data_IF_376924205316
#
_entry.id   IF_376924205316
#
_cell.length_a   1.000
_cell.length_b   1.000
_cell.length_c   1.000
_cell.angle_alpha   90.00
_cell.angle_beta   90.00
_cell.angle_gamma   90.00
#
_symmetry.space_group_name_H-M   'P 1'
#
loop_
_entity.id
_entity.type
_entity.pdbx_description
1 polymer ?
#
# COMPACT_ATOMS: atom_id res chain seq x y z
N UNK A 1 24.12 -31.77 -20.67
CA UNK A 1 22.91 -32.69 -20.96
C UNK A 1 21.45 -31.64 -20.89
N UNK A 2 20.95 -31.37 -22.06
CA UNK A 2 19.32 -31.29 -22.16
C UNK A 2 19.10 -30.07 -21.03
N UNK A 3 18.91 -28.68 -21.38
CA UNK A 3 18.40 -27.92 -21.07
C UNK A 3 16.99 -27.46 -21.62
N UNK A 4 15.95 -28.04 -21.52
CA UNK A 4 14.75 -27.78 -21.94
C UNK A 4 13.83 -26.29 -21.37
N UNK A 5 13.58 -25.72 -22.76
CA UNK A 5 12.87 -24.80 -23.00
C UNK A 5 11.56 -24.38 -22.52
N UNK A 6 10.99 -24.46 -21.20
CA UNK A 6 9.77 -23.61 -20.64
C UNK A 6 9.29 -22.24 -21.48
N UNK A 7 9.32 -22.00 -23.23
CA UNK A 7 8.82 -21.02 -23.49
C UNK A 7 6.81 -21.78 -24.08
N UNK A 8 6.16 -21.59 -23.50
CA UNK A 8 4.49 -21.56 -23.26
C UNK A 8 3.23 -21.55 -22.47
N UNK A 9 3.59 -20.92 -22.03
CA UNK A 9 2.07 -20.45 -20.83
C UNK A 9 2.28 -18.93 -20.87
N UNK A 10 1.58 -18.25 -21.79
CA UNK A 10 1.46 -16.41 -21.77
C UNK A 10 0.85 -16.36 -22.94
N UNK A 11 -0.70 -16.65 -22.85
CA UNK A 11 -1.91 -15.85 -23.28
C UNK A 11 -3.35 -16.43 -22.79
N UNK A 12 -3.96 -15.22 -21.85
CA UNK A 12 -5.14 -15.25 -21.53
C UNK A 12 -5.12 -14.23 -20.57
N UNK A 13 -4.51 -12.71 -20.77
CA UNK A 13 -4.65 -11.73 -19.80
C UNK A 13 -5.82 -11.16 -20.37
N UNK A 14 -7.06 -11.37 -19.05
CA UNK A 14 -7.87 -11.06 -18.94
C UNK A 14 -7.38 -9.15 -18.47
N UNK A 15 -7.68 -8.47 -18.62
CA UNK A 15 -7.69 -7.06 -17.96
C UNK A 15 -8.87 -7.01 -17.05
N UNK A 16 -8.44 -6.15 -16.01
CA UNK A 16 -8.87 -6.10 -14.51
C UNK A 16 -10.48 -5.31 -15.00
N UNK A 17 -9.96 -4.67 -16.43
CA UNK A 17 -11.48 -3.90 -16.86
C UNK A 17 -12.77 -4.87 -17.36
N UNK A 18 -12.56 -6.33 -17.59
CA UNK A 18 -13.15 -6.97 -18.30
C UNK A 18 -13.88 -7.58 -17.02
N UNK A 19 -13.18 -7.42 -15.95
CA UNK A 19 -14.36 -8.17 -14.78
C UNK A 19 -15.02 -7.17 -14.46
N UNK A 20 -15.48 -5.74 -14.31
CA UNK A 20 -16.33 -5.17 -13.97
C UNK A 20 -17.64 -5.26 -14.67
N UNK A 21 -17.63 -6.00 -16.39
CA UNK A 21 -18.20 -5.15 -17.56
C UNK A 21 -19.21 -6.95 -17.41
N UNK A 22 -19.47 -7.67 -16.56
CA UNK A 22 -20.08 -8.75 -17.41
C UNK A 22 -20.79 -9.43 -15.86
N UNK A 23 -21.70 -8.74 -15.08
CA UNK A 23 -22.49 -8.41 -13.66
C UNK A 23 -23.90 -8.08 -14.05
N UNK A 24 -24.18 -7.45 -14.96
CA UNK A 24 -25.33 -6.44 -15.48
C UNK A 24 -26.18 -7.15 -16.86
N UNK A 25 -26.34 -8.10 -16.91
CA UNK A 25 -27.39 -8.69 -17.64
C UNK A 25 -28.02 -10.20 -17.62
N UNK A 26 -29.12 -10.24 -16.49
CA UNK A 26 -30.47 -11.19 -16.68
C UNK A 26 -31.44 -11.06 -15.23
N UNK A 27 -32.26 -10.57 -15.78
CA UNK A 27 -33.58 -10.16 -14.71
C UNK A 27 -34.77 -9.81 -15.26
N UNK A 28 -35.13 -10.19 -16.52
CA UNK A 28 -36.31 -9.39 -17.07
C UNK A 28 -37.17 -10.15 -16.52
N UNK A 29 -38.34 -9.06 -16.16
CA UNK A 29 -39.60 -9.83 -15.87
C UNK A 29 -40.28 -9.90 -14.12
N UNK A 30 -40.69 -8.86 -13.55
CA UNK A 30 -42.50 -9.04 -13.19
C UNK A 30 -43.02 -7.49 -13.23
N UNK A 31 -44.44 -7.48 -13.69
CA UNK A 31 -45.10 -6.48 -13.68
C UNK A 31 -45.85 -6.34 -12.20
N UNK A 32 -46.25 -5.63 -11.72
CA UNK A 32 -46.73 -5.43 -10.13
C UNK A 32 -46.88 -4.11 -10.24
N UNK A 33 -48.68 -3.34 -10.34
CA UNK A 33 -49.04 -2.69 -9.98
C UNK A 33 -49.59 -1.55 -8.69
N UNK A 34 -49.03 -1.13 -8.21
CA UNK A 34 -49.70 0.04 -6.82
C UNK A 34 -49.14 1.37 -6.83
N UNK A 35 -50.33 2.00 -7.19
CA UNK A 35 -50.46 3.60 -6.80
C UNK A 35 -50.67 3.58 -5.50
N UNK A 36 -50.08 4.23 -5.05
CA UNK A 36 -50.36 5.41 -3.74
C UNK A 36 -49.53 6.89 -3.96
N UNK A 37 -50.37 7.80 -3.83
CA UNK A 37 -50.02 9.37 -3.74
C UNK A 37 -49.64 9.70 -3.05
N UNK A 38 -48.87 10.78 -2.24
CA UNK A 38 -49.09 11.51 -1.35
C UNK A 38 -48.35 13.13 -1.95
N UNK A 39 -49.77 13.58 -2.25
CA UNK A 39 -49.44 15.20 -2.66
C UNK A 39 -48.99 16.12 -1.14
N UNK A 40 -47.94 16.53 -1.83
CA UNK A 40 -47.63 17.90 -1.06
C UNK A 40 -47.30 19.61 -2.04
N UNK A 41 -48.42 20.03 -1.83
CA UNK A 41 -48.50 21.45 -1.37
C UNK A 41 -46.95 22.08 -2.58
N UNK A 42 -47.77 22.74 -3.81
CA UNK A 42 -47.26 23.65 -4.85
C UNK A 42 -47.95 24.90 -3.99
N UNK A 43 -46.89 26.27 -4.05
CA UNK A 43 -47.24 27.24 -3.31
C UNK A 43 -46.88 28.20 -4.52
N UNK A 44 -47.58 28.67 -5.61
CA UNK A 44 -47.18 30.13 -6.78
C UNK A 44 -47.77 31.13 -5.50
N UNK A 45 -46.49 31.83 -6.31
CA UNK A 45 -46.49 32.81 -5.60
C UNK A 45 -46.41 33.64 -6.88
N UNK A 46 -46.73 34.34 -7.66
CA UNK A 46 -46.39 35.60 -8.67
C UNK A 46 -45.75 36.60 -8.20
N UNK A 47 -44.96 37.27 -9.04
CA UNK A 47 -44.83 39.08 -8.87
C UNK A 47 -43.66 39.02 -8.78
N UNK A 48 -42.72 39.45 -9.49
CA UNK A 48 -41.43 40.54 -9.53
C UNK A 48 -40.46 40.33 -10.22
N UNK A 49 -40.66 40.71 -11.59
CA UNK A 49 -39.24 41.13 -12.26
C UNK A 49 -38.12 41.98 -11.45
N UNK A 50 -36.56 41.25 -11.36
CA UNK A 50 -35.82 42.03 -10.73
C UNK A 50 -34.96 41.46 -11.56
N UNK A 51 -34.42 42.06 -12.25
CA UNK A 51 -32.79 41.91 -13.00
C UNK A 51 -32.05 41.91 -11.82
N UNK A 52 -31.74 40.88 -11.34
CA UNK A 52 -30.44 40.67 -10.89
C UNK A 52 -29.72 40.20 -11.36
N UNK A 53 -28.12 40.42 -11.33
CA UNK A 53 -27.14 39.97 -11.81
C UNK A 53 -26.16 38.95 -11.10
N UNK A 54 -27.17 37.60 -11.77
CA UNK A 54 -26.20 36.35 -10.90
C UNK A 54 -25.11 36.51 -10.70
N UNK A 55 -24.39 36.81 -9.75
CA UNK A 55 -23.61 36.58 -9.41
C UNK A 55 -22.88 35.09 -9.74
N UNK A 56 -21.76 34.88 -10.43
CA UNK A 56 -21.52 33.07 -10.66
C UNK A 56 -20.77 33.22 -9.57
N UNK A 57 -20.98 32.49 -8.42
CA UNK A 57 -20.58 31.81 -7.44
C UNK A 57 -19.59 31.00 -8.06
N UNK A 58 -18.34 31.50 -8.53
CA UNK A 58 -17.16 30.71 -8.64
C UNK A 58 -16.97 29.30 -7.76
N UNK A 59 -18.37 28.29 -8.36
CA UNK A 59 -17.81 26.77 -7.62
C UNK A 59 -16.62 27.07 -7.40
N UNK A 60 -16.20 26.74 -5.70
CA UNK A 60 -14.77 26.50 -5.00
C UNK A 60 -14.19 25.31 -6.23
N UNK A 61 -13.31 25.50 -6.54
CA UNK A 61 -12.66 24.33 -7.60
C UNK A 61 -12.27 23.32 -6.27
N UNK A 62 -13.07 21.86 -5.91
CA UNK A 62 -12.83 21.22 -5.14
C UNK A 62 -12.29 20.23 -6.18
N UNK A 63 -10.93 20.79 -6.20
CA UNK A 63 -10.24 19.87 -6.90
C UNK A 63 -9.25 18.49 -5.69
N UNK A 64 -9.35 18.38 -4.97
CA UNK A 64 -9.35 17.76 -3.88
C UNK A 64 -10.66 16.47 -3.61
N UNK A 65 -11.67 17.04 -4.59
CA UNK A 65 -12.90 16.35 -3.70
C UNK A 65 -12.96 15.16 -4.97
N UNK A 66 -13.59 13.96 -4.41
CA UNK A 66 -13.73 12.23 -5.47
C UNK A 66 -14.80 12.31 -5.27
N UNK A 67 -15.71 11.86 -5.60
CA UNK A 67 -17.42 11.58 -5.72
C UNK A 67 -17.43 10.02 -4.98
N UNK A 68 -18.16 9.64 -4.39
CA UNK A 68 -19.17 8.24 -4.38
C UNK A 68 -18.82 7.73 -5.15
N UNK A 69 -18.00 6.04 -5.36
CA UNK A 69 -18.00 4.99 -6.43
C UNK A 69 -16.62 6.12 -7.42
N UNK A 70 -15.85 6.94 -7.67
CA UNK A 70 -15.06 7.63 -8.25
C UNK A 70 -13.93 7.21 -7.52
N UNK A 71 -12.62 6.94 -8.40
CA UNK A 71 -11.51 6.55 -7.98
C UNK A 71 -10.64 7.61 -8.16
N UNK A 72 -9.78 7.67 -7.32
CA UNK A 72 -8.56 8.81 -7.07
C UNK A 72 -7.84 8.64 -8.37
N UNK A 73 -7.10 9.90 -8.86
CA UNK A 73 -6.74 9.55 -9.94
C UNK A 73 -4.67 9.05 -9.63
N UNK A 74 -4.42 9.38 -8.54
CA UNK A 74 -3.05 8.71 -8.12
C UNK A 74 -3.48 8.16 -6.51
N UNK A 75 -2.33 6.90 -6.33
CA UNK A 75 -2.28 6.29 -4.93
C UNK A 75 -1.05 6.88 -4.62
N UNK A 76 -0.86 7.08 -3.10
CA UNK A 76 0.39 7.79 -2.36
C UNK A 76 0.91 6.56 -1.16
N UNK A 77 1.99 6.20 -1.35
CA UNK A 77 2.60 5.30 -0.51
C UNK A 77 2.93 6.15 0.55
N UNK A 78 2.58 5.79 2.16
CA UNK A 78 2.98 6.58 3.02
C UNK A 78 3.69 5.73 4.21
N UNK A 79 4.36 5.93 4.87
CA UNK A 79 4.75 5.31 6.35
C UNK A 79 3.97 5.77 7.41
N UNK A 80 3.88 4.68 8.23
CA UNK A 80 3.03 4.44 9.23
C UNK A 80 4.05 4.39 10.33
N UNK A 81 5.52 4.62 10.22
CA UNK A 81 6.29 4.92 11.68
C UNK A 81 5.87 3.63 12.17
N UNK A 82 6.28 3.71 13.61
CA UNK A 82 5.96 3.07 14.77
C UNK A 82 4.80 2.04 14.53
N UNK A 83 3.89 2.35 13.88
CA UNK A 83 2.92 1.24 13.73
C UNK A 83 3.13 0.07 12.56
N UNK A 84 4.37 0.21 12.04
CA UNK A 84 4.89 -0.41 11.05
C UNK A 84 4.31 -1.48 9.96
N UNK A 85 3.50 -0.11 9.74
CA UNK A 85 2.73 -0.72 8.06
C UNK A 85 2.88 0.43 7.38
N UNK A 86 2.36 0.44 5.88
CA UNK A 86 1.92 0.96 5.04
C UNK A 86 0.65 1.66 4.80
N UNK A 87 0.28 2.63 4.90
CA UNK A 87 -0.87 3.30 4.57
C UNK A 87 -1.04 3.88 2.49
N UNK A 88 -2.01 3.51 2.09
CA UNK A 88 -2.38 3.67 0.81
C UNK A 88 -3.53 4.59 1.08
N UNK A 89 -2.81 5.91 0.55
CA UNK A 89 -3.84 7.62 0.10
C UNK A 89 -4.53 7.48 -1.09
N UNK A 90 -5.60 7.79 -1.33
CA UNK A 90 -5.68 8.22 -2.98
C UNK A 90 -5.11 9.47 -2.56
N UNK A 91 -5.15 10.27 -3.74
CA UNK A 91 -4.94 11.13 -4.43
C UNK A 91 -5.37 11.87 -5.82
N UNK A 92 -6.21 13.14 -5.68
CA UNK A 92 -6.26 14.12 -4.66
C UNK A 92 -7.10 13.88 -3.58
N UNK A 93 -8.28 12.97 -3.05
CA UNK A 93 -8.76 13.38 -2.17
C UNK A 93 -8.19 13.16 -0.70
N UNK A 94 -6.88 12.65 -0.14
CA UNK A 94 -6.03 12.27 0.85
C UNK A 94 -6.88 10.80 1.54
N UNK A 95 -7.61 10.28 1.48
CA UNK A 95 -8.37 9.44 1.86
C UNK A 95 -7.57 7.94 2.39
N UNK A 96 -7.72 7.63 3.41
CA UNK A 96 -6.57 6.15 3.67
C UNK A 96 -7.92 5.34 2.90
N UNK A 97 -7.34 4.26 1.94
CA UNK A 97 -7.55 3.01 1.45
C UNK A 97 -7.74 2.48 1.79
N UNK A 98 -6.41 1.77 2.54
CA UNK A 98 -5.89 0.35 2.71
C UNK A 98 -4.70 0.52 3.52
N UNK A 99 -4.72 -0.28 4.61
CA UNK A 99 -2.69 -0.24 5.59
C UNK A 99 -2.63 -1.79 4.78
N UNK A 100 -1.16 -1.11 4.85
CA UNK A 100 -0.66 -3.21 4.51
C UNK A 100 0.89 -3.28 5.60
N UNK A 101 0.87 -3.99 6.78
CA UNK A 101 1.29 -4.67 7.76
C UNK A 101 2.77 -4.91 7.16
N UNK A 102 3.74 -4.83 7.18
CA UNK A 102 5.10 -5.28 7.59
C UNK A 102 5.74 -5.49 8.16
N UNK A 103 6.01 -4.54 9.13
CA UNK A 103 7.35 -5.00 10.37
C UNK A 103 6.38 -5.36 11.49
N UNK A 104 5.51 -5.32 12.04
CA UNK A 104 4.50 -5.27 13.09
C UNK A 104 3.61 -6.16 12.89
N UNK A 105 3.11 -6.80 14.27
CA UNK A 105 2.19 -8.22 14.25
C UNK A 105 0.81 -7.49 14.11
N UNK A 106 -0.16 -7.75 13.29
CA UNK A 106 -1.60 -6.96 13.11
C UNK A 106 -2.76 -7.91 13.32
N UNK A 107 -3.52 -7.47 13.75
CA UNK A 107 -4.87 -8.47 14.48
C UNK A 107 -6.15 -8.41 13.49
N UNK A 108 -5.72 -7.22 13.06
CA UNK A 108 -6.79 -7.14 11.94
C UNK A 108 -6.73 -7.94 10.57
N UNK A 109 -5.78 -7.98 10.48
CA UNK A 109 -5.04 -9.12 8.84
C UNK A 109 -4.81 -10.06 9.70
N UNK A 110 -4.25 -10.41 10.18
CA UNK A 110 -3.50 -11.94 10.29
C UNK A 110 -2.09 -11.33 10.48
N UNK A 111 -1.32 -11.00 10.16
CA UNK A 111 -0.31 -10.69 10.03
C UNK A 111 0.79 -11.05 10.59
N UNK A 112 1.34 -11.62 10.84
CA UNK A 112 2.12 -12.37 12.03
C UNK A 112 1.59 -13.36 13.09
N UNK A 113 0.50 -13.73 12.62
CA UNK A 113 -0.20 -15.26 12.88
C UNK A 113 -0.62 -16.23 12.13
N UNK A 114 -0.24 -16.14 11.26
CA UNK A 114 -0.12 -17.26 10.26
C UNK A 114 1.63 -17.99 10.68
N UNK A 115 1.62 -19.04 10.07
CA UNK A 115 3.08 -19.69 9.74
C UNK A 115 3.69 -18.76 8.42
N UNK A 116 2.57 -18.43 7.71
CA UNK A 116 3.32 -17.96 6.18
C UNK A 116 3.78 -16.61 6.50
N UNK A 117 3.13 -16.03 7.52
CA UNK A 117 3.53 -14.05 7.41
C UNK A 117 4.47 -14.20 8.29
N UNK A 118 4.27 -15.15 9.44
CA UNK A 118 5.38 -15.40 10.30
C UNK A 118 7.24 -15.71 9.56
N UNK A 119 6.85 -16.65 8.69
CA UNK A 119 8.40 -17.01 7.87
C UNK A 119 8.58 -15.62 6.97
N UNK A 120 7.44 -15.02 6.52
CA UNK A 120 8.23 -13.66 5.88
C UNK A 120 8.53 -12.71 6.71
N UNK A 121 8.08 -12.18 8.01
CA UNK A 121 8.97 -11.50 9.32
C UNK A 121 10.33 -11.95 9.83
N UNK A 122 10.62 -13.41 10.12
CA UNK A 122 11.55 -13.75 10.43
C UNK A 122 12.89 -14.85 9.88
N UNK A 123 11.90 -15.45 8.85
CA UNK A 123 12.97 -15.97 7.75
C UNK A 123 13.78 -15.92 6.95
N UNK A 124 14.25 -14.43 7.58
CA UNK A 124 15.75 -13.77 6.83
C UNK A 124 16.06 -12.61 8.19
N UNK A 125 15.86 -13.29 9.47
CA UNK A 125 16.45 -12.39 10.49
C UNK A 125 18.14 -12.97 10.58
N UNK A 126 19.16 -12.47 11.34
CA UNK A 126 20.31 -12.73 11.87
C UNK A 126 20.07 -13.85 12.86
N UNK A 127 21.22 -14.95 12.95
CA UNK A 127 20.97 -15.48 14.18
C UNK A 127 20.72 -14.99 15.53
N UNK A 128 21.70 -13.68 15.67
CA UNK A 128 21.38 -13.34 17.10
C UNK A 128 20.66 -12.50 17.09
N UNK A 129 19.63 -12.21 16.30
CA UNK A 129 17.83 -11.97 16.25
C UNK A 129 17.52 -12.99 16.60
N UNK A 130 17.84 -14.51 15.97
CA UNK A 130 16.51 -15.15 16.03
C UNK A 130 16.89 -15.97 17.57
N UNK A 131 18.21 -15.60 18.27
CA UNK A 131 18.18 -15.98 19.42
C UNK A 131 17.61 -15.61 20.13
N UNK A 132 17.62 -14.24 20.24
CA UNK A 132 17.07 -12.87 21.16
C UNK A 132 15.67 -13.54 20.75
N UNK A 133 15.02 -13.36 20.18
CA UNK A 133 13.53 -13.82 19.82
C UNK A 133 13.38 -15.17 20.68
N UNK A 134 14.23 -16.32 20.73
CA UNK A 134 13.84 -17.21 20.99
C UNK A 134 14.17 -17.31 23.16
N UNK A 135 15.35 -16.64 23.62
CA UNK A 135 15.45 -16.58 24.81
C UNK A 135 14.65 -15.32 25.42
N UNK A 136 13.53 -14.60 24.61
CA UNK A 136 12.54 -13.84 25.72
C UNK A 136 11.67 -14.05 25.07
N UNK A 137 11.07 -15.19 24.74
CA UNK A 137 10.23 -16.28 24.20
C UNK A 137 8.88 -15.01 22.76
N UNK A 138 9.36 -14.67 22.34
CA UNK A 138 9.01 -13.52 21.26
C UNK A 138 8.64 -14.42 19.69
N UNK A 139 7.78 -14.11 19.30
CA UNK A 139 7.37 -14.69 18.25
C UNK A 139 7.81 -14.08 16.87
N UNK A 140 7.69 -12.92 17.24
CA UNK A 140 8.78 -11.64 16.20
C UNK A 140 9.06 -10.30 16.60
N UNK A 141 10.19 -9.64 16.09
CA UNK A 141 10.41 -8.19 16.34
C UNK A 141 9.66 -7.44 16.88
N UNK A 142 9.30 -6.50 18.24
CA UNK A 142 7.76 -5.63 18.30
C UNK A 142 8.65 -4.44 17.58
N UNK A 143 7.69 -3.76 17.58
CA UNK A 143 8.07 -1.82 17.27
C UNK A 143 8.99 -1.27 15.95
N UNK A 144 8.69 -2.27 15.01
CA UNK A 144 9.10 -1.83 13.71
C UNK A 144 8.82 -0.35 13.61
N UNK A 145 9.86 0.25 13.07
CA UNK A 145 9.61 2.24 12.97
C UNK A 145 9.72 2.16 11.30
N UNK A 146 8.62 2.31 10.22
CA UNK A 146 8.93 1.97 8.99
C UNK A 146 9.00 3.54 8.63
N UNK A 147 10.13 3.64 7.48
CA UNK A 147 10.60 4.78 7.01
C UNK A 147 10.55 4.59 5.69
N UNK A 148 10.68 5.59 4.69
CA UNK A 148 10.67 5.91 3.41
C UNK A 148 10.26 4.70 2.23
N UNK A 149 8.77 4.86 2.08
CA UNK A 149 8.57 3.84 1.04
C UNK A 149 9.18 4.71 -0.55
N UNK A 150 9.54 3.52 -1.04
CA UNK A 150 10.02 4.12 -2.05
C UNK A 150 9.45 3.01 -3.38
N UNK A 151 9.11 3.24 -4.68
CA UNK A 151 8.81 2.12 -5.60
C UNK A 151 9.83 1.78 -6.81
N UNK A 152 9.53 0.70 -6.96
CA UNK A 152 10.41 0.28 -8.26
C UNK A 152 10.39 1.01 -9.51
N UNK A 153 11.79 0.48 -10.08
CA UNK A 153 11.60 1.30 -11.54
C UNK A 153 11.82 0.58 -12.48
N UNK A 154 11.32 1.07 -13.83
CA UNK A 154 11.77 0.46 -15.26
C UNK A 154 11.77 1.33 -15.92
N UNK A 155 13.06 1.22 -16.49
CA UNK A 155 13.66 2.67 -18.00
C UNK A 155 13.38 4.15 -16.94
N UNK A 156 13.88 4.09 -15.90
CA UNK A 156 13.43 5.76 -15.22
C UNK A 156 12.25 5.83 -14.47
N UNK A 157 11.58 5.16 -15.06
CA UNK A 157 9.82 5.22 -14.50
C UNK A 157 9.78 4.50 -13.37
N UNK A 158 9.01 4.63 -12.42
CA UNK A 158 8.00 4.06 -11.41
C UNK A 158 7.16 2.62 -12.30
N UNK A 159 7.10 1.94 -11.88
CA UNK A 159 6.86 0.63 -12.78
C UNK A 159 5.39 -0.04 -11.93
N UNK A 160 5.01 0.53 -10.66
CA UNK A 160 3.98 0.06 -9.39
C UNK A 160 3.99 -1.76 -9.35
N UNK A 161 5.20 -2.30 -9.32
CA UNK A 161 5.95 -3.56 -9.18
C UNK A 161 5.77 -3.83 -7.59
N UNK A 162 6.57 -2.94 -7.03
CA UNK A 162 6.95 -3.19 -5.71
C UNK A 162 7.15 -2.19 -4.88
N UNK A 163 6.73 -1.83 -4.19
CA UNK A 163 7.54 -0.82 -2.80
C UNK A 163 8.24 -1.29 -2.01
N UNK A 164 9.64 -0.20 -1.74
CA UNK A 164 10.76 -0.86 -0.45
C UNK A 164 10.26 0.18 0.71
N UNK A 165 10.37 -0.38 1.77
CA UNK A 165 10.76 -0.10 3.14
C UNK A 165 11.39 -0.35 4.13
N UNK A 166 11.59 0.54 4.59
CA UNK A 166 12.98 0.08 5.80
C UNK A 166 12.59 0.29 6.80
N UNK A 167 12.59 -0.39 7.83
CA UNK A 167 12.57 -0.49 9.60
C UNK A 167 14.04 0.12 10.55
N UNK A 168 13.95 1.29 10.73
CA UNK A 168 15.40 1.77 11.36
C UNK A 168 15.12 0.93 12.84
N UNK A 169 14.35 0.76 13.78
CA UNK A 169 14.38 0.32 14.88
C UNK A 169 14.96 -1.05 14.88
N UNK A 170 14.81 -1.93 13.47
CA UNK A 170 15.20 -3.32 13.81
C UNK A 170 15.89 -3.71 12.70
N UNK A 171 16.49 -2.65 11.79
CA UNK A 171 17.43 -2.85 11.11
C UNK A 171 16.92 -3.69 9.81
N UNK A 172 15.95 -3.66 9.47
CA UNK A 172 14.99 -4.82 8.32
C UNK A 172 14.95 -3.63 6.90
N UNK A 173 14.66 -4.25 5.73
CA UNK A 173 14.12 -3.82 4.71
C UNK A 173 13.27 -4.88 4.44
N UNK A 174 11.94 -4.25 3.92
CA UNK A 174 11.02 -4.85 3.15
C UNK A 174 10.51 -4.49 1.90
N UNK A 175 9.59 -5.99 0.91
CA UNK A 175 9.12 -5.54 0.06
C UNK A 175 7.74 -5.77 -0.35
N UNK A 176 7.18 -4.82 -0.54
CA UNK A 176 5.23 -4.83 -0.79
C UNK A 176 5.39 -5.11 -2.20
N UNK A 177 4.49 -6.25 -2.40
CA UNK A 177 4.02 -6.66 -3.96
C UNK A 177 2.89 -5.61 -4.21
N UNK A 178 2.84 -4.75 -5.70
CA UNK A 178 1.82 -3.52 -5.43
C UNK A 178 0.53 -4.66 -6.08
N UNK A 179 0.74 -5.54 -6.37
CA UNK A 179 -0.28 -6.34 -7.75
C UNK A 179 -1.36 -7.35 -6.47
N UNK A 180 -1.07 -7.57 -5.21
CA UNK A 180 -1.56 -8.35 -4.28
C UNK A 180 -1.85 -7.21 -2.72
N UNK A 181 -0.88 -5.98 -2.96
CA UNK A 181 -0.86 -4.90 -1.68
C UNK A 181 -0.62 -5.83 -0.49
N UNK A 182 0.52 -7.02 -0.61
CA UNK A 182 1.05 -7.04 0.52
C UNK A 182 2.37 -7.34 0.37
N UNK A 183 3.27 -7.64 1.97
CA UNK A 183 4.25 -7.31 2.06
C UNK A 183 4.82 -8.79 1.37
N UNK A 184 5.52 -9.24 0.55
CA UNK A 184 5.96 -11.02 0.50
C UNK A 184 7.24 -11.18 0.86
N UNK A 185 8.59 -10.54 1.44
CA UNK A 185 9.78 -10.29 2.01
C UNK A 185 10.02 -9.41 3.08
N UNK A 186 11.31 -9.67 4.07
CA UNK A 186 11.51 -8.68 5.12
C UNK A 186 12.86 -9.47 5.03
N UNK A 187 14.09 -8.68 5.26
CA UNK A 187 15.11 -8.94 5.39
C UNK A 187 15.76 -8.16 6.31
N UNK A 188 16.40 -8.59 7.26
CA UNK A 188 17.45 -8.04 8.09
C UNK A 188 18.61 -7.78 8.09
N UNK A 189 19.59 -6.69 8.07
CA UNK A 189 21.03 -6.22 7.23
C UNK A 189 21.45 -6.06 8.62
N UNK A 190 22.75 -7.27 8.71
CA UNK A 190 23.62 -6.96 9.80
C UNK A 190 24.84 -6.00 9.59
N UNK A 191 25.45 -6.41 10.64
CA UNK A 191 26.19 -5.08 10.87
C UNK A 191 26.14 -3.90 10.07
N UNK A 192 24.58 -3.37 10.53
CA UNK A 192 23.91 -1.45 10.32
C UNK A 192 23.53 -1.13 11.74
N UNK A 193 23.67 0.44 11.86
CA UNK A 193 22.68 0.54 12.86
C UNK A 193 22.02 2.04 12.28
N UNK A 194 20.52 1.64 12.53
CA UNK A 194 19.48 2.88 12.07
C UNK A 194 19.92 2.56 10.40
N UNK A 195 18.95 1.44 10.08
CA UNK A 195 19.16 1.14 8.14
C UNK A 195 18.02 2.50 7.67
N UNK A 196 18.64 3.58 6.63
CA UNK A 196 17.83 4.53 6.57
C UNK A 196 18.52 4.92 4.73
N UNK A 197 17.13 5.52 4.01
CA UNK A 197 17.54 6.48 2.63
C UNK A 197 17.61 5.10 1.87
N UNK A 198 16.71 4.13 1.61
CA UNK A 198 16.32 3.01 0.61
C UNK A 198 16.60 4.11 -0.90
N UNK A 199 17.35 3.51 -1.91
CA UNK A 199 17.04 3.98 -3.30
C UNK A 199 16.91 2.64 -4.11
N UNK A 200 15.76 2.79 -5.06
CA UNK A 200 15.78 1.78 -5.73
C UNK A 200 16.48 1.90 -7.02
N UNK A 201 17.10 1.14 -7.46
CA UNK A 201 17.94 0.96 -8.89
C UNK A 201 16.78 1.61 -9.68
N UNK A 202 16.81 2.44 -10.47
CA UNK A 202 15.96 3.47 -12.10
C UNK A 202 16.61 2.70 -12.92
N UNK A 203 17.77 2.19 -13.59
CA UNK A 203 17.70 1.57 -15.18
C UNK A 203 18.73 0.64 -14.93
N UNK A 204 18.20 -0.64 -16.10
CA UNK A 204 17.24 -0.67 -16.48
C UNK A 204 15.77 -1.06 -15.90
N UNK A 205 15.88 -1.45 -14.93
CA UNK A 205 15.08 -2.18 -14.02
C UNK A 205 15.81 -2.07 -12.66
N UNK A 206 14.32 -1.74 -11.66
CA UNK A 206 15.15 -2.29 -9.82
C UNK A 206 15.19 -3.60 -9.89
N UNK A 207 16.88 -3.93 -9.99
CA UNK A 207 17.65 -5.31 -9.69
C UNK A 207 17.93 -5.36 -8.07
N UNK A 208 18.40 -3.93 -7.96
CA UNK A 208 19.02 -3.81 -6.17
C UNK A 208 18.57 -2.29 -5.68
N UNK A 209 18.32 -2.39 -4.29
CA UNK A 209 18.05 -1.78 -3.57
C UNK A 209 19.22 -1.22 -2.81
N UNK A 210 20.04 -0.01 -2.87
CA UNK A 210 20.76 0.65 -1.60
C UNK A 210 20.16 0.86 -0.48
N UNK A 211 21.23 0.59 0.71
CA UNK A 211 20.67 1.29 2.07
C UNK A 211 21.56 1.72 2.45
N UNK A 212 22.14 2.52 3.61
CA UNK A 212 23.13 2.93 4.55
C UNK A 212 22.48 3.25 5.89
N UNK A 213 23.27 3.14 6.68
CA UNK A 213 23.47 3.18 8.19
C UNK A 213 23.37 4.92 8.31
N UNK A 214 22.48 4.68 9.45
CA UNK A 214 22.60 6.10 9.94
C UNK A 214 23.20 6.28 11.30
N UNK A 215 24.31 5.50 11.82
CA UNK A 215 24.93 5.64 12.81
C UNK A 215 26.29 4.71 12.56
N UNK A 216 27.12 5.05 12.73
CA UNK A 216 28.36 4.26 12.45
C UNK A 216 28.36 3.21 13.63
N UNK A 217 28.88 2.25 13.47
CA UNK A 217 29.03 0.59 14.28
C UNK A 217 30.19 0.45 14.25
N UNK A 218 30.87 -0.33 15.77
CA UNK A 218 32.40 -0.84 15.58
C UNK A 218 32.20 -2.20 14.87
N UNK A 219 32.92 -2.68 13.74
CA UNK A 219 33.60 -3.68 12.68
C UNK A 219 33.63 -4.96 13.76
N UNK A 220 34.26 -4.64 14.83
CA UNK A 220 34.62 -5.50 16.02
C UNK A 220 33.55 -5.33 17.33
N UNK A 221 33.32 -6.39 17.75
CA UNK A 221 32.19 -6.53 19.02
C UNK A 221 33.25 -6.16 20.30
N UNK A 222 34.00 -5.91 20.17
CA UNK A 222 34.95 -4.91 21.18
C UNK A 222 34.54 -3.76 21.82
N UNK A 223 33.62 -2.82 20.97
CA UNK A 223 33.33 -1.70 21.43
C UNK A 223 31.26 -1.77 21.60
N UNK A 224 31.16 -2.71 22.75
CA UNK A 224 29.84 -2.48 23.11
C UNK A 224 29.24 -0.95 23.60
N UNK A 225 29.87 -0.31 23.76
CA UNK A 225 29.54 1.09 24.30
C UNK A 225 29.24 2.25 23.57
N UNK A 226 28.31 1.49 22.43
CA UNK A 226 28.06 3.01 21.61
C UNK A 226 26.69 2.28 21.66
#
# INVERSE_FOLDING_TARGET
ESCMSDDKLNQTGLSRRSFLGTAAVSGAGIAGAGLLGLAGCSNKSEGGAASGTAGSSAAADHSDYVGPGELDQYYAFNSGGQSGEVRVLGVPSMRELMRIPVFNMDSATGWGRSNESLNILNGNITPETRKFLQDNHMRCMPNGDLHHPHMSFTDQTYDGRYVYVQDKANNRVARIRCDVMKTDKVVEIPNVSGVHGLRPQRYPKTGYVFANGEHIIPITKTDSQT
#
